data_IF_642786099505
#
_entry.id   IF_642786099505
#
_cell.length_a   1.000
_cell.length_b   1.000
_cell.length_c   1.000
_cell.angle_alpha   90.00
_cell.angle_beta   90.00
_cell.angle_gamma   90.00
#
_symmetry.space_group_name_H-M   'P 1'
#
loop_
_entity.id
_entity.type
_entity.pdbx_description
1 polymer ?
#
# COMPACT_ATOMS: atom_id res chain seq x y z
N UNK A 1 -23.64 -66.84 -1.09
CA UNK A 1 -24.33 -65.93 -0.27
C UNK A 1 -23.80 -65.69 0.59
N UNK A 2 -23.09 -64.68 1.07
CA UNK A 2 -22.37 -63.88 2.37
C UNK A 2 -22.41 -62.79 1.87
N UNK A 3 -23.59 -61.77 2.40
CA UNK A 3 -23.89 -60.15 2.57
C UNK A 3 -23.04 -60.17 3.25
N UNK A 4 -22.64 -58.32 3.33
CA UNK A 4 -21.77 -57.74 4.24
C UNK A 4 -20.39 -56.89 3.68
N UNK A 5 -20.59 -55.81 3.19
CA UNK A 5 -19.27 -54.43 3.44
C UNK A 5 -20.02 -53.40 2.25
N UNK A 6 -20.93 -52.71 2.54
CA UNK A 6 -21.70 -51.80 1.66
C UNK A 6 -22.63 -50.59 2.60
N UNK A 7 -22.48 -51.25 3.97
CA UNK A 7 -23.27 -50.63 4.93
C UNK A 7 -22.44 -49.12 5.41
N UNK A 8 -21.03 -49.13 5.53
CA UNK A 8 -20.08 -48.37 6.06
C UNK A 8 -19.93 -47.13 5.72
N UNK A 9 -19.78 -47.23 4.30
CA UNK A 9 -19.72 -45.45 3.65
C UNK A 9 -20.57 -44.61 3.71
N UNK A 10 -22.10 -45.32 3.24
CA UNK A 10 -22.91 -44.85 3.12
C UNK A 10 -23.52 -43.76 4.38
N UNK A 11 -23.66 -44.54 5.59
CA UNK A 11 -24.01 -44.20 6.96
C UNK A 11 -22.77 -42.89 7.42
N UNK A 12 -22.18 -42.97 6.92
CA UNK A 12 -20.61 -41.28 6.85
C UNK A 12 -20.96 -40.38 6.42
N UNK A 13 -21.21 -40.43 5.14
CA UNK A 13 -21.68 -39.64 4.03
C UNK A 13 -23.11 -38.83 4.80
N UNK A 14 -24.23 -39.61 4.68
CA UNK A 14 -25.42 -39.38 5.59
C UNK A 14 -25.29 -38.09 6.87
N UNK A 15 -24.51 -38.68 7.60
CA UNK A 15 -23.88 -37.69 8.59
C UNK A 15 -23.36 -36.52 8.49
N UNK A 16 -22.29 -36.58 6.96
CA UNK A 16 -21.65 -35.53 6.92
C UNK A 16 -22.79 -34.53 6.78
N UNK A 17 -23.38 -34.94 5.58
CA UNK A 17 -24.54 -34.31 4.89
C UNK A 17 -26.04 -33.73 6.19
N UNK A 18 -25.51 -34.52 6.95
CA UNK A 18 -26.73 -34.01 8.04
C UNK A 18 -26.05 -32.60 9.12
N UNK A 19 -24.86 -33.22 9.20
CA UNK A 19 -24.06 -31.68 10.07
C UNK A 19 -24.06 -30.75 9.11
N UNK A 20 -23.77 -30.48 7.97
CA UNK A 20 -23.62 -29.13 6.93
C UNK A 20 -25.30 -28.67 6.70
N UNK A 21 -26.23 -29.68 6.67
CA UNK A 21 -27.71 -29.09 7.10
C UNK A 21 -28.02 -28.54 7.91
N UNK A 22 -27.60 -28.62 9.49
CA UNK A 22 -27.76 -28.23 10.54
C UNK A 22 -27.18 -26.56 10.68
N UNK A 23 -25.38 -26.51 10.51
CA UNK A 23 -24.96 -25.40 10.06
C UNK A 23 -24.89 -24.18 9.57
N UNK A 24 -26.19 -24.54 8.47
CA UNK A 24 -26.40 -23.71 7.26
C UNK A 24 -28.33 -23.01 7.41
N UNK A 25 -28.59 -23.47 8.91
CA UNK A 25 -30.21 -22.66 9.19
C UNK A 25 -31.40 -22.92 8.24
N UNK A 26 -30.85 -24.24 7.28
CA UNK A 26 -32.26 -24.54 6.47
C UNK A 26 -33.19 -25.12 7.17
N UNK A 27 -34.39 -24.95 7.12
CA UNK A 27 -35.75 -25.36 7.31
C UNK A 27 -36.47 -26.08 6.85
N UNK A 28 -35.66 -27.48 6.61
CA UNK A 28 -36.50 -28.33 6.17
C UNK A 28 -35.80 -29.70 6.03
N UNK A 29 -36.10 -30.45 7.66
CA UNK A 29 -35.83 -30.95 8.40
C UNK A 29 -36.96 -31.73 8.30
N UNK A 30 -37.92 -32.15 7.39
CA UNK A 30 -39.01 -33.03 7.62
C UNK A 30 -39.07 -34.28 6.16
N UNK A 31 -38.09 -34.61 5.96
CA UNK A 31 -38.46 -36.03 4.79
C UNK A 31 -36.93 -37.31 5.21
N UNK A 32 -36.41 -37.89 6.47
CA UNK A 32 -35.28 -38.31 6.28
C UNK A 32 -35.85 -39.52 7.37
N UNK A 33 -37.50 -40.34 7.12
CA UNK A 33 -37.51 -41.47 8.45
C UNK A 33 -38.33 -42.42 7.32
N UNK A 34 -38.12 -42.45 6.18
CA UNK A 34 -38.46 -43.58 5.68
C UNK A 34 -37.87 -43.68 4.25
N UNK A 35 -36.99 -45.06 3.51
CA UNK A 35 -36.80 -45.19 2.13
C UNK A 35 -34.91 -45.43 2.01
N UNK A 36 -34.38 -46.06 1.55
CA UNK A 36 -33.11 -46.58 0.46
C UNK A 36 -33.16 -45.00 -0.36
N UNK A 37 -32.48 -43.66 -0.40
CA UNK A 37 -31.88 -43.23 -1.44
C UNK A 37 -32.18 -43.62 -2.83
N UNK A 38 -33.04 -43.34 -4.07
CA UNK A 38 -32.59 -43.26 -4.84
C UNK A 38 -31.79 -42.57 -5.93
N UNK A 39 -30.78 -42.88 -7.11
CA UNK A 39 -29.78 -42.03 -7.43
C UNK A 39 -30.53 -40.33 -8.23
N UNK A 40 -31.48 -40.79 -7.75
CA UNK A 40 -32.22 -39.05 -8.12
C UNK A 40 -32.33 -38.26 -7.02
N UNK A 41 -32.25 -38.93 -6.20
CA UNK A 41 -32.41 -37.87 -4.72
C UNK A 41 -30.86 -37.34 -4.32
N UNK A 42 -29.72 -38.43 -4.97
CA UNK A 42 -28.60 -38.05 -4.87
C UNK A 42 -28.12 -36.80 -6.18
N UNK A 43 -29.09 -36.95 -7.45
CA UNK A 43 -28.91 -36.01 -8.13
C UNK A 43 -29.50 -34.78 -7.76
N UNK A 44 -30.10 -34.55 -7.01
CA UNK A 44 -31.59 -33.63 -6.59
C UNK A 44 -30.59 -32.74 -5.06
N UNK A 45 -29.86 -33.65 -4.61
CA UNK A 45 -29.10 -32.71 -3.35
C UNK A 45 -27.69 -32.28 -4.04
N UNK A 46 -27.13 -32.62 -5.29
CA UNK A 46 -25.88 -32.19 -5.98
C UNK A 46 -26.60 -30.95 -7.00
N UNK A 47 -27.55 -30.95 -7.12
CA UNK A 47 -28.31 -29.68 -7.73
C UNK A 47 -28.55 -28.45 -6.71
N UNK A 48 -28.68 -29.08 -5.39
CA UNK A 48 -29.30 -27.93 -4.65
C UNK A 48 -27.55 -27.82 -3.93
N UNK A 49 -26.70 -28.69 -3.27
CA UNK A 49 -25.48 -27.94 -3.11
C UNK A 49 -24.44 -27.21 -3.84
N UNK A 50 -24.86 -27.51 -5.19
CA UNK A 50 -23.75 -27.28 -6.47
C UNK A 50 -25.15 -26.45 -7.58
N UNK A 51 -25.88 -25.43 -6.82
CA UNK A 51 -27.02 -25.38 -7.40
C UNK A 51 -26.13 -23.91 -8.62
N UNK A 52 -25.54 -24.06 -9.52
CA UNK A 52 -24.91 -23.36 -10.80
C UNK A 52 -26.68 -22.86 -11.30
N UNK A 53 -27.55 -22.86 -10.63
CA UNK A 53 -28.17 -21.52 -10.91
C UNK A 53 -27.66 -20.32 -11.78
N UNK A 54 -27.75 -20.20 -13.09
CA UNK A 54 -26.78 -18.71 -13.76
C UNK A 54 -26.88 -17.84 -12.76
N UNK A 55 -25.65 -17.46 -11.96
CA UNK A 55 -25.48 -16.40 -11.14
C UNK A 55 -25.29 -15.30 -12.35
N UNK A 56 -26.64 -14.09 -12.28
CA UNK A 56 -26.15 -13.15 -12.82
C UNK A 56 -25.07 -12.19 -12.52
N UNK A 57 -24.45 -11.97 -13.47
CA UNK A 57 -23.13 -11.08 -13.29
C UNK A 57 -23.36 -9.76 -13.33
N UNK A 58 -23.12 -8.49 -12.54
CA UNK A 58 -23.17 -7.41 -13.21
C UNK A 58 -21.72 -6.98 -13.26
N UNK A 59 -21.29 -6.36 -14.46
CA UNK A 59 -20.41 -5.80 -14.57
C UNK A 59 -19.84 -4.65 -14.03
N UNK A 60 -19.02 -4.21 -13.79
CA UNK A 60 -17.80 -2.87 -12.79
C UNK A 60 -17.44 -2.39 -14.38
N UNK A 61 -17.90 -1.02 -14.32
CA UNK A 61 -16.93 0.14 -15.69
C UNK A 61 -16.11 0.77 -14.33
N UNK A 62 -15.41 1.02 -14.88
CA UNK A 62 -14.41 2.45 -14.20
C UNK A 62 -13.38 3.14 -15.34
N UNK A 63 -13.44 3.95 -15.24
CA UNK A 63 -12.82 5.20 -15.72
C UNK A 63 -12.24 6.08 -15.11
N UNK A 64 -11.29 5.57 -14.81
CA UNK A 64 -9.85 6.73 -13.92
C UNK A 64 -9.19 7.51 -14.73
N UNK A 65 -9.45 9.19 -14.23
CA UNK A 65 -8.83 9.86 -14.86
C UNK A 65 -7.63 10.13 -15.56
N UNK A 66 -6.95 10.26 -16.42
CA UNK A 66 -5.96 10.74 -16.95
C UNK A 66 -5.78 12.25 -17.12
N UNK A 67 -4.09 12.56 -16.68
CA UNK A 67 -3.86 13.73 -16.90
C UNK A 67 -3.61 14.23 -17.72
N UNK A 68 -3.94 15.46 -18.26
CA UNK A 68 -3.59 15.54 -19.38
C UNK A 68 -2.58 16.16 -19.84
N UNK A 69 -1.35 16.31 -19.06
CA UNK A 69 0.41 16.42 -19.35
C UNK A 69 0.90 15.82 -19.21
N UNK A 70 0.38 14.40 -19.30
CA UNK A 70 1.73 13.57 -18.62
C UNK A 70 0.77 11.94 -19.11
N UNK A 71 1.61 11.27 -19.80
CA UNK A 71 1.05 9.70 -20.48
C UNK A 71 1.20 9.14 -19.08
N UNK A 72 0.32 7.91 -19.10
CA UNK A 72 0.07 6.91 -17.66
C UNK A 72 1.10 6.09 -17.96
N UNK A 73 1.31 5.48 -16.94
CA UNK A 73 2.41 4.02 -16.85
C UNK A 73 1.81 2.95 -16.22
N UNK A 74 1.66 1.59 -16.96
CA UNK A 74 0.58 0.41 -16.71
C UNK A 74 1.95 -0.55 -15.91
N UNK A 75 2.52 -0.26 -15.06
CA UNK A 75 3.43 -1.14 -14.31
C UNK A 75 3.03 -2.63 -13.95
N UNK A 76 3.23 -3.25 -14.99
CA UNK A 76 3.31 -5.01 -14.16
C UNK A 76 4.27 -5.32 -13.21
N UNK A 77 4.71 -5.19 -12.45
CA UNK A 77 5.87 -5.69 -11.97
C UNK A 77 6.13 -7.37 -11.65
N UNK A 78 4.71 -7.16 -10.84
CA UNK A 78 4.39 -8.53 -10.01
C UNK A 78 3.65 -9.66 -11.21
N UNK A 79 3.16 -9.46 -12.38
CA UNK A 79 3.31 -9.95 -13.62
C UNK A 79 4.32 -10.66 -14.18
N UNK A 80 5.16 -9.54 -14.62
CA UNK A 80 6.71 -9.39 -15.13
C UNK A 80 7.57 -10.63 -14.06
N UNK A 81 7.02 -10.75 -13.00
CA UNK A 81 7.78 -11.34 -12.25
C UNK A 81 7.40 -13.30 -12.07
N UNK A 82 6.20 -13.01 -12.96
CA UNK A 82 5.67 -14.35 -13.24
C UNK A 82 6.16 -15.43 -14.28
N UNK A 83 7.03 -16.76 -14.56
CA UNK A 83 8.39 -17.50 -15.06
C UNK A 83 6.97 -18.03 -15.98
N UNK A 84 5.85 -18.97 -15.75
CA UNK A 84 5.92 -19.87 -15.81
C UNK A 84 4.37 -19.51 -16.94
N UNK A 85 3.99 -20.31 -17.92
CA UNK A 85 3.40 -19.66 -18.75
C UNK A 85 1.48 -19.49 -18.12
N UNK A 86 1.52 -21.04 -17.35
CA UNK A 86 0.06 -21.09 -16.31
C UNK A 86 -0.42 -19.85 -15.50
N UNK A 87 0.58 -20.01 -14.95
CA UNK A 87 0.74 -18.43 -13.70
C UNK A 87 0.31 -17.03 -14.57
N UNK A 88 0.99 -16.85 -15.83
CA UNK A 88 0.70 -15.53 -16.45
C UNK A 88 -1.00 -15.57 -17.36
N UNK A 89 -1.13 -16.98 -17.09
CA UNK A 89 -2.74 -17.25 -17.72
C UNK A 89 -3.87 -17.20 -16.55
N UNK A 90 -3.49 -17.71 -15.64
CA UNK A 90 -4.30 -17.40 -14.77
C UNK A 90 -4.21 -15.50 -13.97
N UNK A 91 -3.21 -14.91 -14.23
CA UNK A 91 -3.47 -13.42 -13.66
C UNK A 91 -4.40 -12.93 -14.61
N UNK A 92 -3.94 -12.80 -15.71
CA UNK A 92 -5.20 -12.22 -17.14
C UNK A 92 -6.48 -13.05 -16.72
N UNK A 93 -6.56 -14.21 -16.26
CA UNK A 93 -7.98 -14.68 -15.96
C UNK A 93 -8.66 -14.23 -14.80
N UNK A 94 -8.20 -13.45 -13.47
CA UNK A 94 -8.00 -12.75 -12.54
C UNK A 94 -8.23 -11.26 -12.84
N UNK A 95 -7.33 -10.77 -13.32
CA UNK A 95 -7.97 -9.08 -13.88
C UNK A 95 -8.96 -9.38 -14.82
N UNK A 96 -9.93 -10.12 -15.75
CA UNK A 96 -10.45 -9.77 -16.14
C UNK A 96 -11.78 -10.40 -15.75
N UNK A 97 -11.66 -10.85 -14.77
CA UNK A 97 -13.13 -11.68 -14.11
C UNK A 97 -13.08 -10.85 -12.24
N UNK A 98 -12.12 -9.99 -11.91
CA UNK A 98 -12.26 -9.36 -10.55
C UNK A 98 -13.54 -8.25 -11.12
N UNK A 99 -13.85 -7.39 -11.60
CA UNK A 99 -15.27 -6.65 -12.30
C UNK A 99 -15.92 -7.31 -11.93
N UNK A 100 -16.26 -8.66 -12.53
CA UNK A 100 -17.75 -8.98 -12.40
C UNK A 100 -18.53 -10.06 -10.84
N UNK A 101 -19.49 -9.21 -10.29
CA UNK A 101 -20.05 -8.83 -9.31
C UNK A 101 -21.42 -9.41 -9.19
N UNK A 102 -22.11 -11.04 -8.34
CA UNK A 102 -22.79 -10.87 -8.44
C UNK A 102 -24.26 -10.50 -8.15
N UNK A 103 -25.37 -10.26 -8.80
CA UNK A 103 -26.63 -9.52 -8.45
C UNK A 103 -27.01 -9.81 -6.99
N UNK A 104 -27.32 -10.75 -6.26
CA UNK A 104 -27.20 -11.02 -4.88
C UNK A 104 -26.33 -11.44 -3.80
N UNK A 105 -26.16 -11.14 -2.52
CA UNK A 105 -25.14 -11.58 -1.51
C UNK A 105 -26.01 -13.04 -1.42
N UNK A 106 -24.79 -14.15 -1.62
CA UNK A 106 -25.15 -15.56 -1.80
C UNK A 106 -23.83 -16.44 -1.79
N UNK A 107 -22.55 -15.93 -1.48
CA UNK A 107 -21.48 -16.47 -1.09
C UNK A 107 -21.19 -16.97 0.23
N UNK A 108 -19.97 -17.51 0.27
CA UNK A 108 -19.47 -18.07 1.60
C UNK A 108 -19.53 -16.72 2.44
N UNK A 109 -20.04 -16.53 3.79
CA UNK A 109 -19.99 -15.42 4.47
C UNK A 109 -20.82 -14.56 4.36
N UNK A 110 -21.46 -14.91 3.95
CA UNK A 110 -23.07 -13.71 3.38
C UNK A 110 -22.32 -12.74 2.66
N UNK A 111 -21.23 -12.89 1.56
CA UNK A 111 -20.82 -11.57 0.85
C UNK A 111 -21.49 -12.12 -0.88
N UNK A 112 -20.67 -11.07 -1.37
CA UNK A 112 -21.23 -11.12 -2.89
C UNK A 112 -20.01 -12.08 -3.37
N UNK A 113 -19.87 -12.64 -4.36
CA UNK A 113 -18.85 -13.28 -4.83
C UNK A 113 -18.83 -12.25 -6.37
N UNK A 114 -17.41 -12.75 -6.10
CA UNK A 114 -17.17 -12.37 -8.09
C UNK A 114 -17.34 -14.14 -8.97
N UNK A 115 -17.18 -13.21 -10.71
CA UNK A 115 -17.24 -14.09 -11.02
C UNK A 115 -16.33 -15.79 -10.88
N UNK A 116 -17.11 -16.58 -10.80
CA UNK A 116 -15.49 -17.64 -11.12
C UNK A 116 -14.58 -18.02 -12.09
N UNK A 117 -13.64 -18.24 -11.37
CA UNK A 117 -12.39 -17.91 -12.18
C UNK A 117 -12.07 -19.47 -12.55
N UNK A 118 -11.90 -20.37 -13.74
CA UNK A 118 -11.73 -21.55 -14.09
C UNK A 118 -9.99 -21.68 -14.61
N UNK A 119 -9.07 -22.05 -13.95
CA UNK A 119 -7.64 -21.74 -13.59
C UNK A 119 -7.37 -22.84 -14.22
N UNK A 120 -5.92 -22.94 -14.62
CA UNK A 120 -4.95 -24.48 -15.12
C UNK A 120 -4.51 -25.02 -14.27
N UNK A 121 -5.10 -26.45 -14.06
CA UNK A 121 -5.03 -27.60 -13.21
C UNK A 121 -3.14 -28.26 -12.72
N UNK A 122 -2.41 -27.19 -13.80
CA UNK A 122 -1.33 -27.54 -13.33
C UNK A 122 -0.80 -26.57 -11.89
N UNK A 123 -1.93 -25.45 -11.58
CA UNK A 123 -0.78 -24.68 -10.40
C UNK A 123 -1.47 -25.28 -9.47
N UNK A 124 -0.60 -25.31 -8.30
CA UNK A 124 -0.81 -25.61 -6.65
C UNK A 124 -2.08 -24.66 -6.27
N UNK A 125 -2.49 -24.42 -5.06
CA UNK A 125 -3.04 -23.37 -4.23
C UNK A 125 -2.13 -22.04 -4.05
N UNK A 126 -0.56 -22.62 -3.25
CA UNK A 126 0.09 -21.23 -3.56
C UNK A 126 0.67 -20.29 -4.72
N UNK A 127 0.53 -21.27 -5.88
CA UNK A 127 0.80 -20.38 -7.18
C UNK A 127 -0.34 -19.54 -7.63
N UNK A 128 -1.63 -20.56 -7.05
CA UNK A 128 -2.81 -19.38 -7.68
C UNK A 128 -2.88 -18.17 -6.36
N UNK A 129 -2.81 -18.34 -5.11
CA UNK A 129 -2.72 -16.77 -4.00
C UNK A 129 -1.28 -15.89 -4.54
N UNK A 130 -0.73 -16.66 -4.79
CA UNK A 130 0.71 -16.01 -5.57
C UNK A 130 0.21 -14.96 -6.35
N UNK A 131 -0.44 -15.75 -7.52
CA UNK A 131 -1.17 -14.68 -8.62
C UNK A 131 -2.44 -13.83 -8.33
N UNK A 132 -2.78 -14.35 -7.71
CA UNK A 132 -4.15 -13.55 -6.98
C UNK A 132 -3.29 -11.99 -6.70
N UNK A 133 -2.48 -12.40 -5.28
CA UNK A 133 -1.54 -11.26 -4.79
C UNK A 133 -0.51 -10.41 -6.14
N UNK A 134 -0.02 -11.18 -6.95
CA UNK A 134 0.32 -10.45 -8.42
C UNK A 134 -0.81 -9.59 -8.71
N UNK A 135 -2.07 -9.75 -9.06
CA UNK A 135 -3.05 -8.84 -9.75
C UNK A 135 -3.14 -7.61 -8.66
N UNK A 136 -3.63 -8.09 -7.45
CA UNK A 136 -3.86 -7.11 -6.65
C UNK A 136 -2.52 -5.98 -6.42
N UNK A 137 -1.55 -6.53 -6.40
CA UNK A 137 -0.02 -5.58 -6.53
C UNK A 137 0.02 -4.36 -7.53
N UNK A 138 -0.68 -5.18 -8.53
CA UNK A 138 -0.60 -4.37 -10.09
C UNK A 138 -1.67 -3.13 -10.13
N UNK A 139 -3.14 -3.66 -10.21
CA UNK A 139 -4.23 -3.12 -9.96
C UNK A 139 -4.83 -2.55 -8.47
N UNK A 140 -4.07 -1.31 -7.71
CA UNK A 140 -4.26 -0.52 -6.41
C UNK A 140 -5.68 0.12 -6.89
N UNK A 141 -6.39 0.24 -7.71
CA UNK A 141 -7.60 0.77 -8.04
C UNK A 141 -8.30 -0.62 -7.81
N UNK A 142 -8.32 -2.13 -7.59
CA UNK A 142 -8.91 -2.67 -7.72
C UNK A 142 -9.49 -2.51 -5.87
N UNK A 143 -9.98 -1.99 -4.83
CA UNK A 143 -9.80 -1.95 -3.90
C UNK A 143 -11.35 -3.19 -2.93
N UNK A 144 -12.19 -3.52 -3.48
CA UNK A 144 -13.44 -4.08 -3.15
C UNK A 144 -13.00 -5.76 -3.04
N UNK A 145 -12.09 -6.10 -3.78
CA UNK A 145 -11.61 -7.70 -3.40
C UNK A 145 -10.87 -8.01 -2.00
N UNK A 146 -11.59 -8.94 -1.28
CA UNK A 146 -11.12 -8.76 0.16
C UNK A 146 -10.47 -10.73 -0.08
N UNK A 147 -10.14 -11.02 1.66
CA UNK A 147 -8.54 -12.00 1.51
C UNK A 147 -9.50 -13.07 1.63
N UNK A 148 -10.99 -13.10 1.82
CA UNK A 148 -11.55 -14.34 1.58
C UNK A 148 -11.86 -14.92 0.25
N UNK A 149 -11.88 -16.00 0.01
CA UNK A 149 -11.85 -17.10 -1.23
C UNK A 149 -11.99 -18.33 -0.87
N UNK A 150 -12.50 -18.91 -2.19
CA UNK A 150 -12.59 -20.62 -2.18
C UNK A 150 -11.71 -20.69 -3.13
N UNK A 151 -10.95 -21.84 -2.92
CA UNK A 151 -9.86 -22.65 -4.47
C UNK A 151 -10.88 -23.75 -3.45
N UNK A 152 -11.19 -24.72 -4.96
CA UNK A 152 -11.50 -25.86 -5.41
C UNK A 152 -11.02 -26.39 -6.15
N UNK A 153 -10.79 -28.17 -6.24
CA UNK A 153 -9.88 -28.71 -7.12
C UNK A 153 -10.74 -30.10 -7.30
N UNK A 154 -11.58 -29.43 -8.61
CA UNK A 154 -12.36 -30.70 -9.38
C UNK A 154 -12.17 -31.72 -10.12
N UNK A 155 -12.08 -32.97 -9.62
CA UNK A 155 -11.57 -33.99 -10.50
C UNK A 155 -12.11 -33.76 -11.84
N UNK A 156 -13.24 -33.08 -12.15
CA UNK A 156 -13.83 -32.75 -13.66
C UNK A 156 -13.92 -31.54 -14.26
N UNK A 157 -13.52 -30.37 -13.68
CA UNK A 157 -13.93 -29.12 -13.70
C UNK A 157 -12.53 -28.33 -13.46
N UNK A 158 -11.82 -28.84 -13.30
CA UNK A 158 -10.22 -28.58 -13.10
C UNK A 158 -10.30 -27.76 -11.67
N UNK A 159 -9.02 -27.23 -11.51
CA UNK A 159 -8.78 -25.65 -10.35
C UNK A 159 -10.01 -24.92 -10.93
N UNK A 160 -10.72 -24.08 -9.95
CA UNK A 160 -11.10 -22.73 -9.96
C UNK A 160 -10.98 -22.03 -8.80
N UNK A 161 -11.19 -20.50 -8.58
CA UNK A 161 -11.24 -19.65 -7.44
C UNK A 161 -12.30 -18.60 -7.49
N UNK A 162 -12.74 -18.83 -6.78
CA UNK A 162 -13.93 -17.62 -6.74
C UNK A 162 -13.52 -16.65 -5.02
N UNK A 163 -13.79 -15.34 -5.83
CA UNK A 163 -12.90 -14.17 -4.75
C UNK A 163 -14.76 -13.44 -4.24
N UNK A 164 -14.41 -12.45 -3.28
CA UNK A 164 -15.44 -12.26 -2.75
C UNK A 164 -15.74 -10.67 -2.21
N UNK A 165 -16.35 -10.24 -2.29
CA UNK A 165 -16.47 -8.83 -1.95
C UNK A 165 -17.59 -8.41 -0.88
N UNK A 166 -17.48 -7.19 -0.08
CA UNK A 166 -18.50 -7.16 0.91
C UNK A 166 -19.30 -6.32 0.52
N UNK A 167 -19.51 -5.95 -0.68
CA UNK A 167 -20.00 -4.25 -1.13
C UNK A 167 -21.28 -4.95 -2.47
N UNK A 168 -22.23 -4.82 -2.23
CA UNK A 168 -23.49 -4.81 -3.65
C UNK A 168 -22.74 -4.08 -4.79
N UNK A 169 -23.18 -4.93 -6.17
CA UNK A 169 -22.78 -4.14 -7.32
C UNK A 169 -23.43 -2.54 -7.19
N UNK A 170 -24.35 -1.89 -6.36
CA UNK A 170 -24.79 -0.30 -6.32
C UNK A 170 -23.49 0.25 -5.73
N UNK A 171 -23.34 -0.21 -4.61
CA UNK A 171 -22.60 0.26 -3.72
C UNK A 171 -21.00 0.27 -4.37
N UNK A 172 -20.61 -0.33 -5.36
CA UNK A 172 -19.22 -0.74 -5.64
C UNK A 172 -19.72 0.51 -7.03
N UNK A 173 -20.35 0.69 -7.50
CA UNK A 173 -20.28 1.24 -8.60
C UNK A 173 -20.55 3.11 -7.97
N UNK A 174 -21.07 3.29 -7.10
CA UNK A 174 -20.93 4.34 -6.39
C UNK A 174 -19.45 4.72 -5.61
N UNK A 175 -18.57 3.67 -4.97
CA UNK A 175 -17.66 3.48 -4.59
C UNK A 175 -16.32 3.82 -5.56
N UNK A 176 -16.24 3.31 -6.78
CA UNK A 176 -16.01 3.36 -7.59
C UNK A 176 -15.96 4.84 -8.34
N UNK A 177 -17.12 5.35 -8.19
CA UNK A 177 -17.21 6.81 -8.86
C UNK A 177 -16.24 7.52 -7.98
N UNK A 178 -16.60 7.53 -6.63
CA UNK A 178 -16.29 8.42 -5.57
C UNK A 178 -14.32 8.13 -6.02
N UNK A 179 -14.23 7.02 -5.86
CA UNK A 179 -12.15 7.09 -6.34
C UNK A 179 -11.82 7.74 -7.49
N UNK A 180 -12.92 7.63 -8.72
CA UNK A 180 -12.25 8.23 -9.41
C UNK A 180 -12.66 9.80 -9.48
N UNK A 181 -13.53 10.62 -9.13
CA UNK A 181 -13.81 11.87 -8.67
C UNK A 181 -12.55 12.35 -7.64
N UNK A 182 -11.98 11.85 -6.23
CA UNK A 182 -11.09 11.91 -5.68
C UNK A 182 -9.28 11.74 -6.62
N UNK A 183 -9.40 10.74 -7.43
CA UNK A 183 -8.13 10.92 -8.31
C UNK A 183 -8.16 12.08 -8.88
N UNK A 184 -9.12 12.27 -9.61
CA UNK A 184 -9.58 13.41 -10.69
C UNK A 184 -8.88 15.19 -9.48
N UNK A 185 -9.36 14.70 -8.28
CA UNK A 185 -9.08 16.12 -7.48
C UNK A 185 -7.67 16.32 -7.59
N UNK A 186 -7.14 15.45 -6.64
CA UNK A 186 -5.35 14.98 -6.86
C UNK A 186 -4.83 15.79 -8.02
N UNK A 187 -5.33 14.91 -9.21
CA UNK A 187 -4.50 15.18 -10.56
C UNK A 187 -4.32 16.80 -10.58
N UNK A 188 -5.79 17.21 -10.53
CA UNK A 188 -5.72 18.41 -10.92
C UNK A 188 -5.02 19.45 -10.29
N UNK A 189 -4.38 19.29 -9.03
CA UNK A 189 -3.45 20.09 -8.33
C UNK A 189 -1.86 19.87 -8.87
N UNK A 190 -1.46 19.36 -10.32
CA UNK A 190 -0.33 18.72 -10.73
C UNK A 190 -0.38 19.75 -11.84
N UNK A 191 0.72 20.64 -11.97
CA UNK A 191 0.78 21.52 -12.99
C UNK A 191 1.15 20.65 -14.26
N UNK A 192 0.74 21.03 -15.17
CA UNK A 192 1.67 20.22 -16.60
C UNK A 192 2.95 20.51 -16.79
N UNK A 193 3.83 19.82 -17.17
CA UNK A 193 5.44 20.13 -18.12
C UNK A 193 6.60 19.87 -16.51
N UNK A 194 6.05 19.40 -15.55
CA UNK A 194 6.85 19.33 -14.28
C UNK A 194 7.62 17.79 -14.59
N UNK A 195 8.96 17.93 -14.03
CA UNK A 195 10.02 16.83 -14.36
C UNK A 195 9.23 15.76 -13.34
N UNK A 196 9.67 14.85 -13.36
CA UNK A 196 9.56 13.71 -12.41
C UNK A 196 9.40 13.51 -10.92
N UNK A 197 10.59 14.50 -10.47
CA UNK A 197 11.03 14.76 -8.88
C UNK A 197 9.45 16.01 -8.61
N UNK A 198 9.73 17.00 -9.19
CA UNK A 198 8.31 17.99 -8.84
C UNK A 198 6.99 17.32 -8.78
N UNK A 199 6.65 16.20 -9.61
CA UNK A 199 5.91 15.48 -10.09
C UNK A 199 5.45 14.32 -8.52
N UNK A 200 6.72 13.87 -8.70
CA UNK A 200 6.52 12.76 -7.12
C UNK A 200 6.09 13.52 -5.90
N UNK A 201 7.04 14.72 -5.32
CA UNK A 201 6.94 15.52 -4.44
C UNK A 201 5.47 16.01 -4.00
N UNK A 202 4.85 16.36 -5.27
CA UNK A 202 3.68 17.09 -5.41
C UNK A 202 2.73 15.67 -4.75
N UNK A 203 2.42 14.83 -5.19
CA UNK A 203 1.91 13.72 -5.23
C UNK A 203 2.13 13.60 -3.29
N UNK A 204 3.11 13.03 -3.34
CA UNK A 204 3.68 12.75 -1.79
C UNK A 204 2.72 14.28 -0.76
N UNK A 205 2.99 14.78 -0.97
CA UNK A 205 2.74 16.37 -0.85
C UNK A 205 0.89 16.22 -0.45
N UNK A 206 0.68 15.56 -1.30
CA UNK A 206 -1.50 15.37 -1.39
C UNK A 206 -1.65 14.24 -0.15
N UNK A 207 -0.90 13.50 -0.92
CA UNK A 207 -1.12 12.33 0.42
C UNK A 207 -1.08 12.31 1.99
N UNK A 208 0.37 13.21 2.26
CA UNK A 208 0.74 13.35 3.46
C UNK A 208 -0.42 14.49 4.18
N UNK A 209 -0.81 15.42 3.39
CA UNK A 209 -2.03 16.85 4.12
C UNK A 209 -3.19 15.96 3.70
N UNK A 210 -3.61 15.13 2.84
CA UNK A 210 -5.14 14.77 3.19
C UNK A 210 -5.33 13.28 3.99
N UNK A 211 -4.71 12.09 4.01
CA UNK A 211 -4.89 11.17 4.46
C UNK A 211 -3.75 11.22 6.00
N UNK A 212 -5.08 10.68 6.68
CA UNK A 212 -4.72 10.13 7.93
C UNK A 212 -4.59 8.78 8.69
N UNK A 213 -3.40 8.55 8.59
CA UNK A 213 -2.91 7.02 9.60
C UNK A 213 -4.13 6.59 10.41
N UNK A 214 -4.81 5.28 10.37
CA UNK A 214 -5.56 5.04 10.70
C UNK A 214 -5.22 4.10 12.12
N UNK A 215 -5.13 4.93 13.17
CA UNK A 215 -4.15 3.77 14.63
C UNK A 215 -4.96 2.83 15.18
N UNK A 216 -6.45 3.21 14.87
CA UNK A 216 -7.62 2.25 15.69
C UNK A 216 -7.49 1.04 14.61
N UNK A 217 -7.66 0.95 13.16
CA UNK A 217 -7.52 -0.11 12.44
C UNK A 217 -5.79 -0.53 12.47
N UNK A 218 -5.19 -0.55 13.02
CA UNK A 218 -3.90 -0.68 13.23
C UNK A 218 -3.84 -1.52 14.39
N UNK A 219 -4.48 -1.44 15.37
CA UNK A 219 -4.55 -1.90 16.66
C UNK A 219 -6.00 -3.18 16.94
N UNK A 220 -6.40 -3.64 15.65
CA UNK A 220 -7.83 -4.65 15.37
C UNK A 220 -6.66 -5.56 14.92
N UNK A 221 -6.81 -7.13 16.28
CA UNK A 221 -6.69 -8.10 16.27
C UNK A 221 -7.44 -8.96 14.94
N UNK A 222 -7.54 -9.77 14.04
CA UNK A 222 -8.13 -10.76 13.40
C UNK A 222 -9.15 -10.50 12.30
N UNK A 223 -9.44 -9.47 11.93
CA UNK A 223 -10.12 -9.12 10.84
C UNK A 223 -9.34 -8.20 9.39
N UNK A 224 -9.34 -8.75 8.89
CA UNK A 224 -8.75 -8.08 7.06
C UNK A 224 -9.61 -6.87 7.28
N UNK A 225 -8.91 -5.77 7.13
CA UNK A 225 -9.68 -4.34 7.08
C UNK A 225 -9.43 -3.74 5.45
N UNK A 226 -10.31 -3.98 4.96
CA UNK A 226 -10.34 -4.16 3.20
C UNK A 226 -10.17 -2.58 3.05
N UNK A 227 -10.95 -1.51 3.42
CA UNK A 227 -11.06 -0.08 3.67
C UNK A 227 -9.63 0.69 3.28
N UNK A 228 -9.21 0.39 5.14
CA UNK A 228 -7.98 0.97 5.53
C UNK A 228 -6.45 0.33 4.77
N UNK A 229 -6.82 -0.26 3.90
CA UNK A 229 -5.69 -1.23 3.16
C UNK A 229 -5.28 -0.58 1.88
N UNK A 230 -7.03 0.02 1.37
CA UNK A 230 -6.56 0.17 -0.18
C UNK A 230 -6.77 1.42 -0.17
N UNK A 231 -6.34 1.73 -1.76
CA UNK A 231 -6.34 3.18 -2.36
C UNK A 231 -7.61 3.85 -1.87
N UNK A 232 -8.93 2.98 -1.57
CA UNK A 232 -10.01 3.87 -1.25
C UNK A 232 -10.00 4.36 -0.37
N UNK A 233 -9.48 4.06 0.93
CA UNK A 233 -9.71 4.23 2.32
C UNK A 233 -8.70 5.28 2.25
N UNK A 234 -7.52 5.55 1.72
CA UNK A 234 -6.65 6.63 1.24
C UNK A 234 -7.38 8.14 0.59
N UNK A 235 -7.84 7.76 -0.19
CA UNK A 235 -8.02 8.66 -1.52
C UNK A 235 -9.43 9.39 -0.78
N UNK A 236 -10.50 8.32 -0.60
CA UNK A 236 -12.20 8.98 -0.42
C UNK A 236 -12.22 9.00 0.99
N UNK A 237 -11.46 8.31 1.75
CA UNK A 237 -12.48 7.94 3.41
C UNK A 237 -11.03 9.01 3.72
N UNK A 238 -9.79 9.14 3.47
CA UNK A 238 -9.32 10.09 4.05
C UNK A 238 -8.30 9.48 5.09
N UNK A 239 -8.73 8.39 5.57
CA UNK A 239 -8.17 7.58 6.26
C UNK A 239 -7.46 6.14 5.90
N UNK A 240 -6.43 5.71 6.36
CA UNK A 240 -5.47 4.59 5.88
C UNK A 240 -4.61 4.14 6.73
N UNK A 241 -3.99 2.71 6.23
CA UNK A 241 -3.00 2.06 6.97
C UNK A 241 -1.76 2.53 5.88
N UNK A 242 -0.57 1.59 6.69
CA UNK A 242 0.17 2.33 5.58
C UNK A 242 0.60 1.26 4.13
N UNK A 243 -0.54 0.47 3.83
CA UNK A 243 -0.66 -0.39 2.46
C UNK A 243 -1.90 0.68 1.72
N UNK A 244 -2.61 1.24 2.49
CA UNK A 244 -3.71 2.35 1.92
C UNK A 244 -2.86 3.30 1.13
N UNK A 245 -1.81 4.09 2.08
CA UNK A 245 -0.94 4.97 1.46
C UNK A 245 -0.13 4.21 0.65
N UNK A 246 0.49 3.00 0.35
CA UNK A 246 1.16 3.04 -0.72
C UNK A 246 -0.04 2.61 -1.99
N UNK A 247 -0.73 2.30 -1.96
CA UNK A 247 -1.59 2.12 -3.34
C UNK A 247 -2.28 3.59 -3.56
N UNK A 248 -2.08 4.20 -2.85
CA UNK A 248 -2.93 5.52 -3.67
C UNK A 248 -1.74 6.12 -4.19
N UNK A 249 -0.15 6.31 -3.31
CA UNK A 249 0.71 6.71 -4.24
C UNK A 249 1.28 5.59 -5.78
N UNK A 250 1.06 4.91 -5.53
CA UNK A 250 1.30 3.99 -6.80
C UNK A 250 0.38 4.23 -7.92
N UNK A 251 -1.15 4.45 -7.82
CA UNK A 251 -2.44 4.84 -8.67
C UNK A 251 -2.01 6.09 -8.67
N UNK A 252 -1.62 7.25 -8.00
CA UNK A 252 -1.46 8.62 -8.45
C UNK A 252 -0.13 8.56 -9.64
N UNK A 253 0.79 8.03 -9.10
CA UNK A 253 1.96 8.14 -9.17
C UNK A 253 2.07 7.80 -10.78
N UNK A 254 1.45 6.20 -11.16
CA UNK A 254 1.43 5.90 -12.42
C UNK A 254 0.14 6.91 -13.47
N UNK A 255 -0.42 7.47 -13.07
CA UNK A 255 -1.49 8.43 -13.42
C UNK A 255 -0.70 9.97 -14.19
N UNK A 256 -0.07 10.32 -13.49
CA UNK A 256 1.65 10.83 -13.84
C UNK A 256 2.60 10.98 -14.25
N UNK A 257 3.07 9.23 -14.90
CA UNK A 257 3.72 8.69 -15.50
C UNK A 257 4.96 8.05 -15.27
N UNK A 258 4.29 7.95 -13.67
CA UNK A 258 5.90 8.08 -12.98
C UNK A 258 6.02 6.88 -12.81
N UNK A 259 6.99 5.60 -12.86
CA UNK A 259 6.95 4.03 -12.76
C UNK A 259 6.63 3.78 -11.17
N UNK A 260 6.03 2.68 -10.58
CA UNK A 260 5.87 2.78 -9.16
C UNK A 260 5.73 1.25 -9.11
N UNK A 261 6.26 0.85 -7.99
CA UNK A 261 5.70 -0.55 -7.34
C UNK A 261 5.54 -0.77 -5.40
N UNK A 262 4.70 -1.39 -5.11
CA UNK A 262 4.49 -1.76 -4.11
C UNK A 262 6.02 -2.62 -3.62
N UNK A 263 6.09 -2.41 -1.81
CA UNK A 263 7.58 -3.62 -1.71
C UNK A 263 6.69 -3.74 -0.16
N UNK A 264 6.90 -4.98 0.74
CA UNK A 264 6.40 -5.54 1.55
C UNK A 264 7.48 -5.99 2.45
N UNK A 265 7.67 -5.28 3.61
CA UNK A 265 8.36 -6.08 4.46
C UNK A 265 8.66 -5.29 6.20
N UNK A 266 9.27 -5.61 6.66
CA UNK A 266 8.79 -5.11 8.17
C UNK A 266 9.48 -3.65 8.56
N UNK A 267 8.80 -2.72 9.35
CA UNK A 267 9.52 -1.54 9.81
C UNK A 267 9.20 -1.57 11.30
N UNK A 268 10.60 -1.54 11.72
CA UNK A 268 10.15 -1.01 13.51
C UNK A 268 9.94 -2.60 14.34
N UNK A 269 10.09 -3.73 13.39
CA UNK A 269 9.42 -5.17 14.22
C UNK A 269 8.06 -5.33 13.93
N UNK A 270 7.38 -4.25 12.91
CA UNK A 270 6.04 -4.26 12.92
C UNK A 270 6.14 -4.57 10.82
N UNK A 271 4.53 -5.78 10.53
CA UNK A 271 4.69 -5.56 9.24
C UNK A 271 4.08 -3.74 8.55
N UNK A 272 4.80 -3.97 7.36
CA UNK A 272 4.72 -2.81 6.98
C UNK A 272 5.10 -3.05 5.55
N UNK A 273 4.11 -2.09 4.45
CA UNK A 273 4.26 -1.69 2.72
C UNK A 273 4.58 -0.32 2.33
N UNK A 274 5.44 -0.14 1.58
CA UNK A 274 5.65 1.23 0.89
C UNK A 274 6.18 1.47 -0.23
N UNK A 275 6.65 2.02 -1.20
CA UNK A 275 6.77 2.32 -2.67
C UNK A 275 8.77 2.14 -3.14
N UNK A 276 8.75 1.67 -4.49
CA UNK A 276 9.61 1.88 -5.31
C UNK A 276 9.20 2.80 -6.31
N UNK A 277 9.92 3.73 -6.10
CA UNK A 277 9.24 4.84 -7.58
C UNK A 277 10.57 4.68 -8.68
N UNK A 278 10.43 5.04 -9.95
CA UNK A 278 11.53 5.37 -11.34
C UNK A 278 11.39 6.68 -11.14
N UNK A 279 12.54 7.55 -10.66
CA UNK A 279 12.65 8.97 -11.07
C UNK A 279 14.25 9.25 -11.82
N UNK A 280 13.68 9.64 -13.21
CA UNK A 280 14.84 9.65 -14.47
C UNK A 280 15.79 8.76 -14.57
N UNK A 281 15.27 7.90 -14.48
CA UNK A 281 15.77 6.26 -14.66
C UNK A 281 16.48 5.26 -13.79
N UNK A 282 16.04 6.07 -12.09
CA UNK A 282 16.77 5.62 -10.85
C UNK A 282 16.17 5.22 -9.74
N UNK A 283 15.75 4.15 -9.25
CA UNK A 283 14.79 3.53 -8.73
C UNK A 283 15.36 4.08 -7.31
N UNK A 284 14.06 4.58 -6.56
CA UNK A 284 14.02 4.93 -5.13
C UNK A 284 13.13 4.43 -3.86
N UNK A 285 13.40 4.53 -2.66
CA UNK A 285 12.65 3.97 -2.05
C UNK A 285 11.45 5.18 -1.37
N UNK A 286 10.17 5.19 -1.56
CA UNK A 286 9.41 6.17 -0.88
C UNK A 286 8.44 5.90 0.26
N UNK A 287 8.45 5.87 1.11
CA UNK A 287 7.77 5.69 2.50
C UNK A 287 6.89 6.86 2.66
N UNK A 288 5.68 7.02 2.33
CA UNK A 288 4.60 8.31 2.11
C UNK A 288 3.80 8.09 3.63
N UNK A 289 3.86 7.17 4.18
CA UNK A 289 3.30 6.97 5.70
C UNK A 289 4.54 7.12 6.41
N UNK A 290 6.00 6.91 6.60
CA UNK A 290 6.18 7.28 7.95
C UNK A 290 6.94 8.77 7.55
N UNK A 291 6.55 9.58 6.24
CA UNK A 291 6.54 10.94 6.14
C UNK A 291 5.27 11.68 7.10
N UNK A 292 3.99 11.06 7.25
CA UNK A 292 2.92 11.37 7.44
C UNK A 292 3.20 11.60 9.24
N UNK A 293 3.58 12.67 9.66
CA UNK A 293 3.32 12.79 11.61
C UNK A 293 2.28 12.74 12.05
N UNK A 294 1.92 11.62 12.83
CA UNK A 294 0.69 11.64 13.65
C UNK A 294 0.66 12.92 15.00
N UNK A 295 -0.05 13.97 14.53
CA UNK A 295 0.01 15.01 15.21
C UNK A 295 -1.54 15.39 15.35
N UNK A 296 -1.50 15.93 16.42
CA UNK A 296 -3.23 16.38 17.13
C UNK A 296 -2.77 18.42 16.88
N UNK A 297 -2.32 18.67 15.78
CA UNK A 297 -1.80 19.82 15.76
C UNK A 297 -2.82 20.32 14.40
N UNK A 298 -3.11 21.75 14.21
CA UNK A 298 -4.33 21.88 13.62
C UNK A 298 -3.19 22.42 12.18
N UNK A 299 -1.70 22.43 12.30
CA UNK A 299 -0.74 22.91 11.20
C UNK A 299 -0.87 21.63 10.40
N UNK A 300 -0.79 21.52 9.05
CA UNK A 300 -0.24 20.19 7.95
C UNK A 300 1.17 20.23 8.33
N UNK A 301 1.77 19.07 9.21
CA UNK A 301 3.21 18.91 9.74
C UNK A 301 3.65 18.04 8.14
N UNK A 302 4.77 18.09 7.33
CA UNK A 302 5.18 17.06 6.07
C UNK A 302 6.33 16.69 6.60
N UNK A 303 6.94 15.77 6.42
CA UNK A 303 7.77 15.05 6.86
C UNK A 303 8.90 14.51 5.35
N UNK A 304 9.86 14.77 5.04
CA UNK A 304 10.55 13.93 3.72
C UNK A 304 11.35 12.76 3.84
N UNK A 305 11.33 12.49 5.28
CA UNK A 305 12.75 11.76 5.49
C UNK A 305 12.71 10.71 5.09
N UNK A 306 11.60 9.64 4.56
CA UNK A 306 11.77 8.56 3.76
C UNK A 306 11.53 9.24 2.04
N UNK A 307 11.58 10.22 1.81
CA UNK A 307 11.57 10.37 0.42
C UNK A 307 12.79 10.28 -0.20
N UNK A 308 12.86 9.57 -0.85
CA UNK A 308 13.58 9.03 -2.32
C UNK A 308 14.73 8.42 -1.17
N UNK A 309 15.06 7.22 -0.64
CA UNK A 309 15.64 6.84 -0.29
C UNK A 309 16.21 5.67 -1.03
N UNK A 310 17.48 5.21 -1.08
CA UNK A 310 18.26 4.06 -1.34
C UNK A 310 18.35 2.43 -0.35
N UNK A 311 18.58 2.02 -1.06
CA UNK A 311 18.40 -0.05 -0.08
C UNK A 311 18.91 0.27 1.18
N UNK A 312 20.53 0.85 1.26
CA UNK A 312 21.49 0.88 2.34
C UNK A 312 20.81 2.10 3.53
N UNK A 313 20.06 3.33 3.16
CA UNK A 313 19.49 4.03 3.99
C UNK A 313 18.09 3.65 4.79
N UNK A 314 17.10 3.05 3.52
CA UNK A 314 15.68 2.79 4.06
C UNK A 314 15.99 1.52 5.60
N UNK A 315 17.48 0.40 4.49
CA UNK A 315 17.43 -0.83 5.63
C UNK A 315 18.12 -0.34 7.10
N UNK A 316 18.20 0.40 7.56
CA UNK A 316 18.51 1.01 8.86
C UNK A 316 17.20 0.21 10.21
N UNK A 317 15.82 0.90 9.30
CA UNK A 317 14.65 0.63 10.48
C UNK A 317 13.96 -0.36 9.35
N UNK A 318 13.44 -0.67 7.93
CA UNK A 318 13.11 -1.23 7.36
C UNK A 318 13.78 -3.12 6.81
N UNK A 319 12.85 -3.85 7.05
CA UNK A 319 13.79 -4.89 6.54
C UNK A 319 12.75 -5.33 5.08
N UNK A 320 13.34 -6.16 4.44
CA UNK A 320 12.61 -6.64 3.37
C UNK A 320 12.03 -7.93 2.87
N UNK A 321 10.90 -8.26 3.08
CA UNK A 321 10.23 -9.50 2.91
C UNK A 321 11.16 -10.14 1.72
N UNK A 322 11.39 -11.53 1.85
CA UNK A 322 12.15 -12.34 0.80
C UNK A 322 11.74 -12.18 -0.69
N UNK A 323 12.08 -12.50 -1.89
CA UNK A 323 11.12 -12.52 -2.91
C UNK A 323 10.52 -13.92 -3.08
N UNK A 324 9.29 -14.26 -3.43
CA UNK A 324 8.23 -15.39 -3.60
C UNK A 324 8.96 -16.55 -4.15
N UNK A 325 9.94 -16.86 -5.39
CA UNK A 325 10.94 -17.82 -5.61
C UNK A 325 12.10 -18.39 -4.69
N UNK A 326 11.95 -18.07 -3.23
CA UNK A 326 12.87 -18.45 -2.23
C UNK A 326 11.83 -18.92 -1.03
N UNK A 327 11.10 -18.66 -1.29
CA UNK A 327 9.95 -19.49 -0.21
C UNK A 327 8.81 -20.62 -0.66
N UNK A 328 8.64 -21.61 0.30
CA UNK A 328 7.73 -22.91 -0.03
C UNK A 328 6.47 -22.61 -0.56
N UNK A 329 6.14 -23.04 -1.26
CA UNK A 329 4.49 -23.33 -1.55
C UNK A 329 3.23 -23.12 0.14
N UNK A 330 3.69 -24.02 1.12
CA UNK A 330 3.02 -23.65 2.39
C UNK A 330 3.42 -22.53 2.94
N UNK A 331 4.63 -21.40 2.80
CA UNK A 331 4.51 -20.25 3.53
C UNK A 331 4.09 -19.05 2.58
N UNK A 332 3.80 -19.33 1.33
CA UNK A 332 3.01 -18.62 0.10
C UNK A 332 1.73 -19.01 0.33
N UNK A 333 0.92 -19.99 0.72
CA UNK A 333 -0.29 -20.35 1.04
C UNK A 333 -0.78 -19.85 2.37
N UNK A 334 0.18 -19.91 3.13
CA UNK A 334 -0.03 -19.23 4.37
C UNK A 334 0.57 -18.45 4.40
N UNK A 335 -0.16 -16.93 4.21
CA UNK A 335 0.45 -15.82 4.54
C UNK A 335 -0.29 -15.62 5.77
N UNK A 336 0.43 -15.05 6.72
CA UNK A 336 0.27 -14.64 8.09
C UNK A 336 0.93 -13.03 8.33
N UNK A 337 0.15 -11.75 8.14
CA UNK A 337 0.78 -10.89 8.50
C UNK A 337 1.41 -10.37 9.51
N UNK A 338 0.82 -11.70 10.69
CA UNK A 338 0.93 -11.32 12.23
C UNK A 338 2.18 -12.23 12.64
N UNK A 339 2.67 -13.36 11.63
CA UNK A 339 3.73 -14.11 11.68
C UNK A 339 5.19 -13.45 11.06
N UNK A 340 4.25 -12.38 10.47
CA UNK A 340 5.75 -11.90 8.85
C UNK A 340 5.72 -12.49 7.80
N UNK A 341 5.08 -13.16 7.66
CA UNK A 341 5.35 -13.84 6.67
C UNK A 341 4.43 -13.04 4.76
N UNK A 342 4.85 -12.48 4.17
CA UNK A 342 4.56 -11.83 3.08
C UNK A 342 5.65 -11.81 2.19
N UNK A 343 5.68 -11.66 1.22
CA UNK A 343 6.91 -11.84 0.33
C UNK A 343 6.74 -10.84 -1.01
N UNK A 344 7.99 -10.09 -1.65
CA UNK A 344 7.58 -9.47 -2.89
C UNK A 344 7.89 -10.53 -4.07
N UNK A 345 7.79 -9.40 -5.05
CA UNK A 345 7.71 -9.85 -6.60
C UNK A 345 9.35 -9.52 -6.66
N UNK A 346 9.69 -9.09 -8.07
CA UNK A 346 11.33 -9.37 -8.51
C UNK A 346 10.87 -7.37 -8.08
N UNK A 347 11.52 -7.05 -7.45
CA UNK A 347 11.86 -5.18 -7.15
C UNK A 347 13.43 -5.21 -7.80
N UNK A 348 13.43 -3.66 -8.23
CA UNK A 348 14.67 -2.98 -8.69
C UNK A 348 15.45 -2.79 -7.96
N UNK A 349 16.61 -2.73 -7.82
CA UNK A 349 17.68 -2.39 -6.89
C UNK A 349 17.82 -0.48 -6.49
N UNK A 350 17.48 -0.12 -5.24
CA UNK A 350 17.83 1.41 -5.25
C UNK A 350 18.84 1.67 -4.84
N UNK A 351 19.69 2.25 -5.62
CA UNK A 351 21.42 2.61 -5.20
C UNK A 351 21.85 3.82 -4.88
N UNK A 352 20.96 4.96 -5.44
CA UNK A 352 20.79 6.30 -5.91
C UNK A 352 20.25 6.97 -4.60
N UNK A 353 20.92 7.98 -4.52
CA UNK A 353 20.14 9.38 -3.26
C UNK A 353 20.25 10.82 -4.23
N UNK A 354 20.49 10.76 -5.65
CA UNK A 354 20.48 11.83 -6.38
C UNK A 354 18.95 12.71 -5.95
N UNK A 355 17.94 11.84 -5.76
CA UNK A 355 16.39 12.78 -5.89
C UNK A 355 15.73 12.79 -4.01
N UNK A 356 17.00 12.58 -3.33
CA UNK A 356 16.58 12.53 -2.11
C UNK A 356 16.20 14.00 -1.66
N UNK A 357 14.92 14.05 -0.96
CA UNK A 357 14.56 15.53 -0.54
C UNK A 357 15.52 16.17 -0.33
N UNK A 358 16.48 16.09 0.92
CA UNK A 358 17.54 16.56 2.02
C UNK A 358 18.70 16.55 0.76
N UNK A 359 19.15 15.76 0.23
CA UNK A 359 20.25 15.70 -0.48
C UNK A 359 20.13 17.26 -1.82
N UNK A 360 18.48 17.49 -1.92
CA UNK A 360 17.96 18.72 -3.37
C UNK A 360 18.16 19.80 -2.35
N UNK A 361 17.51 19.50 -1.24
CA UNK A 361 17.33 21.10 -0.38
C UNK A 361 17.54 21.55 0.43
N UNK A 362 18.49 20.58 1.27
CA UNK A 362 19.41 21.33 2.30
C UNK A 362 20.49 21.87 1.96
N UNK A 363 21.00 22.71 3.05
CA UNK A 363 22.49 23.27 3.09
C UNK A 363 23.98 22.04 3.48
N UNK A 364 24.63 21.12 2.84
CA UNK A 364 25.57 20.43 3.17
C UNK A 364 26.51 21.14 4.03
N UNK A 365 26.82 20.81 4.99
CA UNK A 365 28.21 21.36 6.36
C UNK A 365 28.27 20.25 6.28
N UNK A 366 29.38 19.67 5.51
CA UNK A 366 30.26 18.64 5.83
C UNK A 366 31.36 18.70 7.19
N UNK A 367 31.73 19.72 7.44
CA UNK A 367 32.88 20.54 8.66
C UNK A 367 32.46 20.97 9.68
N UNK A 368 32.60 21.16 10.86
CA UNK A 368 32.15 21.77 12.00
C UNK A 368 33.51 22.79 12.00
N UNK A 369 33.71 23.65 10.82
CA UNK A 369 34.79 24.66 11.07
C UNK A 369 34.05 25.89 10.65
N UNK A 370 35.32 27.06 10.72
CA UNK A 370 34.78 28.31 10.93
C UNK A 370 34.18 28.74 9.81
N UNK A 371 34.74 28.41 8.76
CA UNK A 371 34.19 28.08 6.90
C UNK A 371 32.77 28.16 6.92
N UNK A 372 32.82 27.31 7.33
CA UNK A 372 31.29 26.56 7.68
C UNK A 372 30.25 27.57 8.59
N UNK A 373 30.98 27.82 9.89
CA UNK A 373 30.02 28.90 10.50
C UNK A 373 30.16 30.23 9.28
N UNK A 374 31.05 30.36 9.40
CA UNK A 374 30.81 32.22 7.73
C UNK A 374 29.92 31.67 6.79
N UNK A 375 29.75 30.68 6.01
CA UNK A 375 28.60 30.32 5.19
C UNK A 375 27.68 29.99 6.05
N UNK A 376 26.93 29.54 7.15
CA UNK A 376 25.87 29.93 7.53
C UNK A 376 25.37 31.58 8.11
N UNK A 377 26.46 32.38 8.05
CA UNK A 377 26.05 33.72 8.58
C UNK A 377 25.68 33.97 7.39
N UNK A 378 25.92 34.30 6.36
CA UNK A 378 26.15 34.50 4.45
C UNK A 378 24.39 33.72 4.42
N UNK A 379 24.36 32.85 4.49
CA UNK A 379 23.13 32.40 4.56
C UNK A 379 21.77 33.08 5.53
N UNK A 380 21.87 33.10 6.60
CA UNK A 380 21.10 34.14 7.39
C UNK A 380 21.04 35.41 6.82
N UNK A 381 22.04 35.81 6.51
CA UNK A 381 22.15 37.62 6.12
C UNK A 381 21.09 37.49 4.95
N UNK A 382 21.62 36.50 3.77
CA UNK A 382 20.59 36.48 2.42
C UNK A 382 19.11 36.66 3.15
N UNK A 383 18.68 35.49 3.20
CA UNK A 383 17.59 35.03 3.58
C UNK A 383 16.77 36.42 4.53
N UNK A 384 17.74 37.47 5.50
CA UNK A 384 17.04 38.53 5.79
C UNK A 384 16.53 39.54 4.94
N UNK A 385 16.61 39.47 3.65
CA UNK A 385 16.70 40.06 2.85
C UNK A 385 15.77 39.90 1.21
N UNK A 386 15.37 38.25 1.77
CA UNK A 386 14.24 38.01 0.91
C UNK A 386 13.08 37.67 1.60
N UNK A 387 13.57 37.60 3.13
CA UNK A 387 12.48 37.50 3.96
C UNK A 387 11.63 35.61 3.93
N UNK A 388 13.16 35.18 3.91
CA UNK A 388 12.86 33.68 3.69
C UNK A 388 12.95 33.22 5.46
N UNK A 389 11.89 32.32 5.57
CA UNK A 389 11.79 32.41 7.14
C UNK A 389 12.88 30.85 7.74
N UNK A 390 12.90 30.12 6.79
CA UNK A 390 13.40 28.51 7.07
C UNK A 390 14.77 28.38 5.87
N UNK A 391 15.59 27.47 6.54
CA UNK A 391 16.40 26.86 5.90
C UNK A 391 16.63 25.30 6.51
N UNK A 392 17.01 24.40 5.52
CA UNK A 392 17.62 23.24 5.82
C UNK A 392 18.82 22.98 6.14
N UNK A 393 19.85 22.42 7.18
CA UNK A 393 21.02 22.20 7.37
C UNK A 393 20.78 20.30 7.28
N UNK A 394 21.68 19.93 6.23
CA UNK A 394 22.42 18.47 6.45
C UNK A 394 23.72 18.54 6.96
N UNK A 395 24.01 17.47 8.06
CA UNK A 395 25.63 16.92 8.04
C UNK A 395 25.57 15.94 8.15
N UNK A 396 27.06 15.10 7.57
CA UNK A 396 27.53 13.69 7.72
C UNK A 396 26.46 12.72 8.27
N UNK A 397 26.35 11.77 7.93
CA UNK A 397 26.00 10.51 8.77
C UNK A 397 26.97 10.34 9.54
N UNK A 398 26.95 10.02 10.80
CA UNK A 398 27.61 9.55 11.87
C UNK A 398 28.45 10.77 12.69
N UNK A 399 28.04 12.01 12.82
CA UNK A 399 28.43 12.61 13.13
C UNK A 399 27.73 12.81 14.73
N UNK A 400 28.33 13.19 15.70
CA UNK A 400 27.80 13.16 17.29
C UNK A 400 27.44 14.40 16.72
N UNK A 401 25.51 13.95 17.73
CA UNK A 401 24.60 14.94 17.16
C UNK A 401 24.68 16.33 18.35
N UNK A 402 25.15 15.69 19.36
CA UNK A 402 25.33 16.89 20.66
C UNK A 402 26.28 17.66 19.77
N UNK A 403 27.55 17.09 19.28
CA UNK A 403 28.46 18.22 18.97
C UNK A 403 28.40 19.36 17.75
N UNK A 404 27.21 18.62 16.54
CA UNK A 404 26.43 19.22 15.97
C UNK A 404 25.76 20.44 16.15
N UNK A 405 24.89 20.09 17.51
CA UNK A 405 23.87 21.04 17.98
C UNK A 405 24.55 21.97 18.64
N UNK A 406 25.73 22.11 19.51
CA UNK A 406 26.43 23.30 20.13
C UNK A 406 26.98 23.83 19.59
N UNK A 407 28.05 22.95 18.33
CA UNK A 407 28.22 23.83 17.50
C UNK A 407 27.40 24.61 16.18
N UNK A 408 26.06 24.30 15.77
CA UNK A 408 25.13 25.40 15.17
C UNK A 408 24.69 26.24 15.97
N UNK A 409 24.19 26.21 17.29
CA UNK A 409 23.95 27.04 18.13
C UNK A 409 24.83 28.25 18.34
N UNK A 410 26.12 28.09 18.21
CA UNK A 410 27.29 29.35 18.10
C UNK A 410 27.13 29.76 16.77
N UNK A 411 26.86 28.87 15.81
CA UNK A 411 26.81 29.51 14.25
C UNK A 411 25.50 30.02 14.20
N UNK A 412 24.81 29.44 14.46
CA UNK A 412 23.15 30.88 14.41
C UNK A 412 23.18 31.74 15.21
N UNK A 413 23.62 32.01 16.20
CA UNK A 413 23.51 32.99 17.28
C UNK A 413 24.60 34.34 16.73
N UNK A 414 25.85 33.87 16.27
CA UNK A 414 26.52 34.66 15.57
C UNK A 414 26.35 35.24 14.35
N UNK A 415 25.84 34.40 13.42
CA UNK A 415 25.07 34.83 12.10
C UNK A 415 23.95 35.40 12.19
N UNK A 416 22.55 35.24 12.98
CA UNK A 416 21.63 36.31 13.83
C UNK A 416 22.04 37.47 13.85
N UNK A 417 24.04 37.84 15.12
CA UNK A 417 23.71 39.08 15.42
C UNK A 417 24.66 39.94 14.79
N UNK A 418 25.08 38.52 13.85
CA UNK A 418 25.89 39.69 12.48
C UNK A 418 24.93 40.22 11.51
N UNK A 419 23.88 39.46 11.06
CA UNK A 419 22.84 39.63 10.15
C UNK A 419 22.16 41.16 10.75
N UNK A 420 21.52 41.19 11.94
CA UNK A 420 21.65 42.61 12.69
C UNK A 420 22.31 43.84 12.75
N UNK A 421 23.17 43.08 12.68
CA UNK A 421 24.33 44.43 12.97
C UNK A 421 24.78 45.17 11.19
N UNK A 422 24.84 44.07 10.72
CA UNK A 422 25.41 45.12 9.02
C UNK A 422 23.89 44.69 8.11
N UNK A 423 23.25 44.22 8.69
CA UNK A 423 22.13 44.49 7.49
C UNK A 423 20.68 44.91 7.91
N UNK A 424 20.70 45.45 9.55
CA UNK A 424 19.43 45.43 10.16
C UNK A 424 18.46 44.14 10.20
N UNK A 425 18.36 43.27 9.45
CA UNK A 425 17.46 42.04 9.69
C UNK A 425 16.31 42.12 10.29
N UNK A 426 16.44 42.38 11.46
CA UNK A 426 15.49 42.50 12.57
C UNK A 426 14.85 41.04 13.07
N UNK A 427 15.73 40.02 13.02
CA UNK A 427 15.51 38.59 13.39
C UNK A 427 16.17 38.66 14.94
N UNK A 428 14.58 38.04 15.73
CA UNK A 428 14.40 38.21 17.21
C UNK A 428 15.36 36.93 17.97
N UNK A 429 15.09 35.83 17.03
CA UNK A 429 15.56 34.74 17.35
C UNK A 429 15.70 33.33 16.41
N UNK A 430 15.73 32.35 16.21
CA UNK A 430 15.23 31.11 15.66
C UNK A 430 15.00 30.14 16.64
N UNK A 431 14.02 29.11 16.03
CA UNK A 431 13.86 27.58 16.08
C UNK A 431 14.49 26.96 15.71
N UNK A 432 15.21 25.98 15.88
CA UNK A 432 15.47 24.76 15.46
C UNK A 432 14.62 23.55 16.05
N UNK A 433 14.81 22.77 15.01
CA UNK A 433 14.39 21.53 15.30
C UNK A 433 15.10 20.25 14.39
N UNK A 434 15.58 19.50 14.93
CA UNK A 434 16.46 18.05 14.49
C UNK A 434 15.21 17.21 14.05
N UNK A 435 15.26 17.42 12.89
CA UNK A 435 13.97 15.92 12.21
C UNK A 435 14.21 14.75 12.32
N UNK A 436 15.80 14.46 12.61
CA UNK A 436 16.34 13.40 13.51
C UNK A 436 15.66 12.94 14.55
N UNK A 437 14.76 13.59 15.50
CA UNK A 437 14.58 13.50 16.91
C UNK A 437 14.45 12.15 17.43
N UNK A 438 13.74 11.53 16.63
CA UNK A 438 13.37 10.01 17.34
C UNK A 438 14.08 8.77 17.20
N UNK A 439 15.02 8.77 16.06
CA UNK A 439 16.34 8.02 15.76
C UNK A 439 17.22 8.44 15.00
N UNK A 440 18.49 8.32 15.44
CA UNK A 440 19.73 8.95 15.00
C UNK A 440 20.15 8.36 13.94
N UNK A 441 20.15 7.91 12.91
CA UNK A 441 20.86 6.86 12.53
C UNK A 441 21.64 6.94 11.05
N UNK A 442 20.19 7.35 10.54
CA UNK A 442 20.46 8.09 8.96
C UNK A 442 20.95 9.21 8.36
N UNK A 443 19.94 10.21 8.90
CA UNK A 443 19.50 11.85 8.23
C UNK A 443 20.18 12.48 9.76
N UNK A 444 20.51 13.22 9.19
CA UNK A 444 21.63 14.58 10.48
C UNK A 444 21.14 15.70 9.91
N UNK A 445 19.81 15.92 10.04
CA UNK A 445 19.16 17.46 8.75
C UNK A 445 18.54 18.25 10.33
N UNK A 446 18.86 19.62 10.23
CA UNK A 446 17.70 20.20 10.89
C UNK A 446 17.26 21.79 10.03
N UNK A 447 16.14 21.49 10.48
CA UNK A 447 15.41 22.53 10.34
C UNK A 447 15.34 23.82 10.83
N UNK A 448 15.97 25.01 10.60
CA UNK A 448 15.75 26.39 10.92
C UNK A 448 15.13 27.40 10.98
N UNK A 449 14.37 27.47 11.47
CA UNK A 449 13.08 28.69 11.62
C UNK A 449 13.78 30.27 11.81
N UNK A 450 14.09 31.13 11.83
CA UNK A 450 14.14 32.84 11.91
C UNK A 450 12.85 33.40 12.29
N UNK A 451 13.06 34.40 13.05
CA UNK A 451 12.16 34.49 13.79
C UNK A 451 12.00 36.00 13.74
N UNK A 452 11.37 36.85 12.46
CA UNK A 452 11.51 38.32 12.33
C UNK A 452 10.78 39.22 13.15
N UNK A 453 9.74 38.79 14.45
CA UNK A 453 9.18 39.05 14.83
C UNK A 453 7.45 39.35 14.02
N UNK A 454 6.44 39.76 14.44
CA UNK A 454 5.25 40.63 13.45
C UNK A 454 5.56 41.21 13.35
N UNK A 455 5.51 42.09 12.16
CA UNK A 455 5.31 43.29 11.51
C UNK A 455 3.99 44.12 12.15
N UNK A 456 4.15 44.89 13.22
CA UNK A 456 2.78 45.68 13.37
C UNK A 456 2.91 46.78 11.87
#
# INVERSE_FOLDING_TARGET
MKPGKLYGVAAVLIVLAAMTALLSGCSSVDMLMSGSPTEDVLGALQEDLFGCGEQYYNTLEMALPRHSGYAMVEDKYAYDSLTEQDQREAYRMIEENVWQVTSEAGGAYGRYALRRIDLPDSLTSGEILMVKEAVLADHPEVFWVNNNYSLGYNFHDGNYMSLYTNYSYGELTQRIGALEDNVALALREIPGGLNEYDRELIIHDIIVRDVQYDVEAAEQEGESLVEPSSSYGALVNKMALCSGYSHAAKLLLNRVGISCTTIKGMSMGTAHMWNLVNIDDNWYHLDVTWNDPITYSEEPLRYYDYFNLNDENIGFDHEFAEHYNTLTEEMIANQDETEGYFFNFTLPECTSMKHNYYELNAVPVETLSDESAEMIERLITAMSQTKETSMLINFPKGMDYKVVEAWLDDALYNGIRNANRKAAAGIKGCTRINRSADDPSWCNVYSITLDYGQLQ
#
